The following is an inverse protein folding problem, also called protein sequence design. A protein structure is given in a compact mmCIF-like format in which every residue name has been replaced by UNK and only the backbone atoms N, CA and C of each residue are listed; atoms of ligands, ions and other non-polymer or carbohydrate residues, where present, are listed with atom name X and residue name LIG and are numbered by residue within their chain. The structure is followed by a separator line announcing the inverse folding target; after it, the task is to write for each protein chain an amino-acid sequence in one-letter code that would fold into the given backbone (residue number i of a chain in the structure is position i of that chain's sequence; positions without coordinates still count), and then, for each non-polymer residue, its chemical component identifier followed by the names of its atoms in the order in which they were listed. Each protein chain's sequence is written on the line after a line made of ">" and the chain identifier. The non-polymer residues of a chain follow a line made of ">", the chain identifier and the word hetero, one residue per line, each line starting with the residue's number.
data_IF_350064051143
#
_entry.id   IF_350064051143
#
_cell.length_a   1.000
_cell.length_b   1.000
_cell.length_c   1.000
_cell.angle_alpha   90.00
_cell.angle_beta   90.00
_cell.angle_gamma   90.00
#
_symmetry.space_group_name_H-M   'P 1'
#
loop_
_entity.id
_entity.type
_entity.pdbx_description
1 polymer ?
#
# COMPACT_ATOMS: atom_id res chain seq x y z
N UNK A 1 27.07 22.15 23.78
CA UNK A 1 25.64 21.93 23.41
C UNK A 1 25.18 22.48 22.47
N UNK A 2 24.97 21.69 20.98
CA UNK A 2 24.42 21.88 19.66
C UNK A 2 23.33 21.28 20.06
N UNK A 3 21.70 22.07 19.85
CA UNK A 3 20.24 22.04 19.58
C UNK A 3 20.46 21.58 18.35
N UNK A 4 20.32 20.49 17.54
CA UNK A 4 19.94 20.03 16.12
C UNK A 4 18.27 20.60 16.18
N UNK A 5 18.63 21.77 15.13
CA UNK A 5 17.04 22.13 15.21
C UNK A 5 16.55 21.99 13.84
N UNK A 6 15.38 20.62 14.07
CA UNK A 6 14.71 19.89 13.10
C UNK A 6 13.60 21.30 12.53
N UNK A 7 14.14 21.62 11.64
CA UNK A 7 13.05 22.41 10.90
C UNK A 7 11.90 21.25 10.11
N UNK A 8 10.93 21.78 10.27
CA UNK A 8 9.50 21.46 10.04
C UNK A 8 8.72 22.47 9.26
N UNK A 9 9.34 22.30 7.94
CA UNK A 9 8.81 23.19 6.95
C UNK A 9 7.64 23.51 6.74
N UNK A 10 6.63 24.58 7.20
CA UNK A 10 5.65 24.81 6.70
C UNK A 10 4.97 23.67 5.86
N UNK A 11 4.40 22.73 6.51
CA UNK A 11 3.42 21.75 5.44
C UNK A 11 3.93 21.23 4.13
N UNK A 12 5.23 20.43 4.07
CA UNK A 12 5.74 20.11 3.01
C UNK A 12 4.86 18.69 2.44
N UNK A 13 4.06 19.38 1.29
CA UNK A 13 3.13 18.17 0.35
C UNK A 13 3.99 17.21 0.18
N UNK A 14 4.23 15.89 1.06
CA UNK A 14 4.54 14.31 0.34
C UNK A 14 3.01 13.72 -0.23
N UNK A 15 3.68 13.42 -1.57
CA UNK A 15 2.69 12.50 -2.18
C UNK A 15 3.15 11.32 -2.84
N UNK A 16 1.91 10.32 -3.23
CA UNK A 16 2.91 8.90 -3.75
C UNK A 16 2.92 9.41 -5.38
N UNK A 17 3.89 9.09 -6.03
CA UNK A 17 4.43 8.93 -7.23
C UNK A 17 4.15 7.53 -7.95
N UNK A 18 4.20 6.76 -7.33
CA UNK A 18 3.74 4.95 -7.85
C UNK A 18 3.72 4.21 -7.29
N UNK A 19 2.51 3.32 -7.64
CA UNK A 19 2.17 2.29 -6.72
C UNK A 19 2.44 0.67 -7.53
N UNK A 20 2.55 0.08 -6.70
CA UNK A 20 3.13 -1.69 -7.18
C UNK A 20 2.01 -2.93 -6.27
N UNK A 21 1.61 -3.73 -6.81
CA UNK A 21 0.88 -4.49 -5.81
C UNK A 21 0.95 -5.68 -6.65
N UNK A 22 1.53 -6.88 -5.58
CA UNK A 22 1.62 -7.88 -5.84
C UNK A 22 0.81 -9.08 -4.52
N UNK A 23 -0.39 -9.57 -5.03
CA UNK A 23 -1.60 -10.23 -3.94
C UNK A 23 -2.71 -11.20 -4.72
N UNK A 24 -3.07 -11.99 -3.46
CA UNK A 24 -4.09 -12.78 -4.22
C UNK A 24 -4.92 -12.36 -4.81
N UNK A 25 -4.98 -10.82 -4.45
CA UNK A 25 -6.35 -10.04 -5.37
C UNK A 25 -5.85 -9.87 -6.79
N UNK A 26 -4.56 -9.89 -7.03
CA UNK A 26 -4.25 -9.51 -8.58
C UNK A 26 -2.63 -9.07 -8.13
N UNK A 27 -2.49 -9.11 -9.60
CA UNK A 27 -0.64 -8.97 -9.45
C UNK A 27 0.29 -7.22 -10.19
N UNK A 28 -0.92 -6.44 -10.34
CA UNK A 28 -0.69 -5.26 -10.65
C UNK A 28 -1.66 -4.37 -9.48
N UNK A 29 -1.69 -3.05 -9.53
CA UNK A 29 -2.58 -2.46 -9.26
C UNK A 29 -4.25 -1.90 -9.29
N UNK A 30 -4.40 -2.27 -10.87
CA UNK A 30 -5.73 -2.65 -11.32
C UNK A 30 -6.30 -3.65 -10.60
N UNK A 31 -6.05 -4.50 -10.85
CA UNK A 31 -6.07 -5.85 -10.86
C UNK A 31 -6.76 -5.87 -9.38
N UNK A 32 -5.69 -6.32 -8.24
CA UNK A 32 -5.84 -5.99 -6.95
C UNK A 32 -7.23 -5.39 -6.71
N UNK A 33 -7.08 -3.79 -6.79
CA UNK A 33 -8.28 -2.43 -6.72
C UNK A 33 -9.90 -3.15 -7.19
N UNK A 34 -9.36 -3.56 -8.60
CA UNK A 34 -11.19 -4.24 -9.00
C UNK A 34 -11.28 -5.19 -8.18
N UNK A 35 -10.34 -6.65 -7.53
CA UNK A 35 -10.54 -7.15 -6.16
C UNK A 35 -11.37 -6.93 -5.47
N UNK A 36 -10.34 -5.64 -4.67
CA UNK A 36 -10.84 -5.14 -3.33
C UNK A 36 -12.33 -4.52 -3.28
N UNK A 37 -12.71 -3.69 -4.61
CA UNK A 37 -13.85 -3.07 -4.67
C UNK A 37 -15.27 -4.31 -4.98
N UNK A 38 -14.61 -5.40 -5.71
CA UNK A 38 -15.79 -6.76 -5.97
C UNK A 38 -15.59 -7.02 -4.31
N UNK A 39 -15.46 -7.06 -3.77
CA UNK A 39 -15.66 -7.47 -2.27
C UNK A 39 -15.22 -9.08 -2.42
N UNK A 40 -13.85 -9.56 -3.42
CA UNK A 40 -13.19 -10.49 -3.37
C UNK A 40 -12.84 -11.36 -2.25
N UNK A 41 -12.74 -12.31 -1.84
CA UNK A 41 -11.71 -13.01 -0.75
C UNK A 41 -10.82 -13.43 -1.63
N UNK A 42 -9.41 -12.78 -0.76
CA UNK A 42 -8.25 -13.58 -1.57
C UNK A 42 -7.44 -14.59 -0.70
N UNK A 43 -8.54 -14.90 0.39
CA UNK A 43 -8.57 -16.55 1.08
C UNK A 43 -9.16 -17.52 0.82
N UNK A 44 -8.38 -18.41 1.08
CA UNK A 44 -9.30 -20.25 0.69
C UNK A 44 -8.84 -21.01 2.00
N UNK A 45 -9.15 -22.25 2.00
CA UNK A 45 -9.44 -23.22 2.54
C UNK A 45 -7.81 -23.74 2.81
N UNK A 46 -7.29 -24.12 3.61
CA UNK A 46 -5.45 -24.62 3.93
C UNK A 46 -5.99 -26.18 3.46
N UNK A 47 -5.08 -26.60 2.67
CA UNK A 47 -5.42 -27.86 1.46
C UNK A 47 -4.12 -28.90 1.82
N UNK A 48 -3.16 -28.53 2.80
CA UNK A 48 -1.97 -28.95 3.22
C UNK A 48 -1.53 -28.49 4.48
N UNK A 49 -0.96 -29.83 5.10
CA UNK A 49 -0.19 -29.12 6.66
C UNK A 49 1.18 -29.89 6.13
#
# INVERSE_FOLDING_TARGET
>A
MRQIQLSHPETQRVVITGMGALSPLGLNVRAFWEGLIAGRSGIGPITQF
#
